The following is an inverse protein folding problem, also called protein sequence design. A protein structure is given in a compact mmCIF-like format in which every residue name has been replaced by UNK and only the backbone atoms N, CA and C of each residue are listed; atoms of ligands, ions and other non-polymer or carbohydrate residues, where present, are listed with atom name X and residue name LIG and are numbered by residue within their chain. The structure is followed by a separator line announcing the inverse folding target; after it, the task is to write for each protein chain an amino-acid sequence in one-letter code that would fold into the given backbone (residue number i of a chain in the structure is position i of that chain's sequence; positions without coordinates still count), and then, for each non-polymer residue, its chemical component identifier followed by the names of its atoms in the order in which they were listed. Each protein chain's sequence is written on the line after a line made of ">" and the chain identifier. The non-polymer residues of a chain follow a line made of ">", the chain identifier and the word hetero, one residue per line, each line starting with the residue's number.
data_IF_215879522302
#
_entry.id   IF_215879522302
#
_cell.length_a   1.000
_cell.length_b   1.000
_cell.length_c   1.000
_cell.angle_alpha   90.00
_cell.angle_beta   90.00
_cell.angle_gamma   90.00
#
_symmetry.space_group_name_H-M   'P 1'
#
loop_
_entity.id
_entity.type
_entity.pdbx_description
1 polymer ?
#
# COMPACT_ATOMS: atom_id res chain seq x y z
N UNK A 1 -7.49 -0.78 -3.43
CA UNK A 1 -5.99 0.16 -3.33
C UNK A 1 -5.58 0.36 -2.30
N UNK A 2 -4.26 0.03 -1.92
CA UNK A 2 -3.21 0.02 -0.69
C UNK A 2 -2.34 1.49 -0.87
N UNK A 3 -2.36 1.82 0.04
CA UNK A 3 -1.44 3.68 0.19
C UNK A 3 -0.21 3.26 2.03
N UNK A 4 0.78 3.32 1.41
CA UNK A 4 1.57 3.09 2.56
C UNK A 4 2.81 4.28 2.56
N UNK A 5 3.02 4.96 3.43
CA UNK A 5 3.45 6.24 3.44
C UNK A 5 3.97 5.98 5.00
N UNK A 6 5.55 5.41 4.74
CA UNK A 6 6.73 5.27 6.13
C UNK A 6 7.88 5.36 5.87
N UNK A 7 8.53 5.58 7.30
CA UNK A 7 10.04 5.15 6.66
C UNK A 7 10.48 3.91 7.26
N UNK A 8 10.46 2.88 6.75
CA UNK A 8 10.07 1.87 6.80
C UNK A 8 11.61 1.33 7.81
N UNK A 9 11.90 0.66 8.72
CA UNK A 9 13.03 0.09 9.31
C UNK A 9 12.85 -1.76 8.84
N UNK A 10 13.18 -2.54 8.55
CA UNK A 10 12.97 -4.04 8.68
C UNK A 10 13.21 -4.45 9.71
N UNK A 11 12.06 -5.13 9.86
CA UNK A 11 11.79 -5.14 11.18
C UNK A 11 10.35 -4.74 12.01
N UNK A 12 9.87 -3.82 11.59
CA UNK A 12 8.54 -2.79 11.65
C UNK A 12 7.48 -3.34 11.38
N UNK A 13 6.54 -3.47 12.41
CA UNK A 13 4.86 -3.95 12.48
C UNK A 13 3.82 -3.62 11.88
N UNK A 14 4.28 -2.48 10.90
CA UNK A 14 3.87 -1.91 9.90
C UNK A 14 3.80 -2.57 8.88
N UNK A 15 5.31 -3.27 8.27
CA UNK A 15 5.60 -4.35 7.14
C UNK A 15 4.40 -5.78 7.66
N UNK A 16 4.43 -6.27 8.13
CA UNK A 16 3.37 -7.25 8.75
C UNK A 16 2.01 -6.82 8.69
N UNK A 17 1.38 -6.00 8.92
CA UNK A 17 0.08 -5.57 8.72
C UNK A 17 -0.15 -5.08 7.20
N UNK A 18 0.79 -4.80 6.61
CA UNK A 18 0.29 -4.15 5.45
C UNK A 18 0.50 -5.72 4.13
N UNK A 19 1.18 -6.73 4.52
CA UNK A 19 1.32 -7.77 4.04
C UNK A 19 0.08 -8.53 4.24
N UNK A 20 -0.12 -8.84 5.68
CA UNK A 20 -1.48 -9.29 6.10
C UNK A 20 -2.80 -8.75 5.14
N UNK A 21 -2.57 -7.93 5.02
CA UNK A 21 -3.87 -7.22 4.67
C UNK A 21 -3.86 -7.38 2.85
N UNK A 22 -3.11 -7.12 2.33
CA UNK A 22 -2.90 -7.14 0.73
C UNK A 22 -2.92 -9.15 0.62
N UNK A 23 -2.74 -9.93 1.44
CA UNK A 23 -3.03 -11.02 1.89
C UNK A 23 -4.38 -11.58 1.94
N UNK A 24 -4.86 -10.67 2.49
CA UNK A 24 -6.63 -11.39 3.03
C UNK A 24 -7.04 -10.61 2.06
N UNK A 25 -6.68 -9.60 1.37
CA UNK A 25 -7.70 -9.18 -0.41
C UNK A 25 -7.57 -10.41 -1.29
N UNK A 26 -6.04 -10.50 -1.36
CA UNK A 26 -5.66 -11.82 -2.38
C UNK A 26 -6.81 -12.89 -1.92
N UNK A 27 -6.85 -12.99 -0.85
CA UNK A 27 -7.75 -14.61 -0.34
C UNK A 27 -9.05 -14.04 -0.81
N UNK A 28 -9.71 -13.21 -0.81
CA UNK A 28 -10.77 -12.81 -1.54
C UNK A 28 -11.36 -12.60 -2.85
N UNK A 29 -10.23 -12.46 -3.46
CA UNK A 29 -10.30 -12.28 -4.91
C UNK A 29 -10.03 -11.20 -5.48
N UNK A 30 -9.32 -10.06 -4.65
CA UNK A 30 -9.50 -8.18 -4.95
C UNK A 30 -7.94 -8.26 -5.46
N UNK A 31 -8.20 -7.56 -6.81
CA UNK A 31 -6.77 -7.25 -6.57
C UNK A 31 -6.30 -5.99 -5.99
N UNK A 32 -5.15 -5.97 -5.81
CA UNK A 32 -4.22 -4.99 -4.79
C UNK A 32 -3.35 -4.41 -5.57
N UNK A 33 -3.43 -2.43 -5.37
CA UNK A 33 -2.18 -1.95 -5.76
C UNK A 33 -1.79 -1.54 -4.46
N UNK A 34 -0.39 -1.51 -4.53
CA UNK A 34 0.16 -0.94 -3.41
C UNK A 34 1.40 0.12 -3.71
N UNK A 35 1.24 1.45 -3.16
CA UNK A 35 1.97 2.49 -3.42
C UNK A 35 3.11 2.65 -2.48
N UNK A 36 4.43 2.70 -2.65
CA UNK A 36 5.65 2.48 -1.39
C UNK A 36 6.55 3.99 -1.93
N UNK A 37 7.04 5.16 -1.02
CA UNK A 37 7.39 5.88 -1.03
C UNK A 37 8.47 5.49 -0.58
N UNK A 38 9.09 4.48 -0.15
CA UNK A 38 10.88 4.22 -0.03
C UNK A 38 11.59 3.17 -0.42
N UNK A 39 11.98 3.18 -1.64
CA UNK A 39 12.53 1.73 -2.51
C UNK A 39 13.69 1.04 -1.22
N UNK A 40 14.17 1.43 -0.04
CA UNK A 40 14.96 0.92 1.06
C UNK A 40 14.56 0.28 1.62
N UNK A 41 12.83 0.23 2.10
CA UNK A 41 12.24 -0.78 2.24
C UNK A 41 11.98 -2.10 1.39
N UNK A 42 12.66 -3.36 1.75
CA UNK A 42 12.50 -4.28 0.95
C UNK A 42 11.15 -5.05 1.52
N UNK A 43 10.14 -4.50 0.45
CA UNK A 43 9.25 -5.22 0.59
C UNK A 43 9.85 -6.34 -0.09
N UNK A 44 10.39 -7.68 0.87
CA UNK A 44 11.01 -8.53 0.13
C UNK A 44 9.67 -9.67 -0.73
N UNK A 45 9.22 -9.70 -1.03
CA UNK A 45 7.91 -10.41 -1.97
C UNK A 45 7.30 -9.12 -2.73
N UNK A 46 7.66 -8.92 -3.84
CA UNK A 46 6.84 -7.72 -4.96
C UNK A 46 5.67 -8.86 -5.37
N UNK A 47 5.75 -9.78 -5.42
CA UNK A 47 4.35 -10.75 -6.12
C UNK A 47 3.47 -10.92 -5.57
N UNK A 48 3.93 -10.32 -4.09
CA UNK A 48 2.36 -9.94 -2.88
C UNK A 48 1.01 -9.53 -3.95
N UNK A 49 1.27 -7.88 -4.59
CA UNK A 49 0.97 -7.54 -4.82
C UNK A 49 0.63 -7.44 -6.75
N UNK A 50 -0.84 -7.52 -7.36
CA UNK A 50 -0.58 -7.29 -8.95
C UNK A 50 0.07 -5.85 -9.40
N UNK A 51 -0.15 -4.87 -8.87
CA UNK A 51 0.80 -3.39 -9.25
C UNK A 51 1.54 -2.66 -7.98
N UNK A 52 2.41 -2.63 -8.26
CA UNK A 52 3.57 -1.77 -7.22
C UNK A 52 3.72 -0.54 -7.44
N UNK A 53 3.78 0.20 -7.12
CA UNK A 53 4.46 1.65 -7.71
C UNK A 53 5.22 2.17 -6.33
N UNK A 54 6.20 2.59 -7.03
CA UNK A 54 7.61 3.16 -6.42
C UNK A 54 7.59 4.89 -6.52
N UNK A 55 6.48 5.45 -5.98
CA UNK A 55 6.39 6.93 -5.86
C UNK A 55 6.45 7.53 -4.43
N UNK A 56 7.08 8.70 -4.09
CA UNK A 56 6.65 9.42 -3.00
C UNK A 56 5.23 9.51 -3.31
N UNK A 57 4.75 9.31 -1.67
CA UNK A 57 3.19 9.58 -1.58
C UNK A 57 2.87 11.18 -1.31
N UNK A 58 2.59 11.57 -2.68
CA UNK A 58 1.70 12.95 -3.06
C UNK A 58 0.00 12.57 -3.23
N UNK A 59 -0.58 14.20 -2.77
CA UNK A 59 -1.98 13.92 -2.98
C UNK A 59 -2.01 13.84 -4.79
N UNK A 60 -1.24 14.22 -5.37
CA UNK A 60 -1.03 14.47 -7.24
C UNK A 60 -0.80 13.14 -7.35
N UNK A 61 -0.08 11.88 -6.86
CA UNK A 61 0.58 10.74 -7.27
C UNK A 61 -0.54 10.01 -6.55
N UNK A 62 -1.24 10.00 -5.68
CA UNK A 62 -2.35 9.36 -5.25
C UNK A 62 -3.62 9.19 -5.70
N UNK A 63 -4.05 10.40 -6.39
CA UNK A 63 -4.82 10.73 -6.93
C UNK A 63 -4.97 10.14 -8.92
N UNK A 64 -3.55 10.71 -9.53
CA UNK A 64 -3.43 10.18 -11.01
C UNK A 64 -3.69 8.36 -10.85
N UNK A 65 -2.92 7.77 -9.77
CA UNK A 65 -3.34 6.84 -9.35
C UNK A 65 -4.20 6.03 -9.41
N UNK A 66 -5.81 6.51 -8.69
CA UNK A 66 -6.76 6.40 -8.08
C UNK A 66 -7.68 6.85 -9.32
N UNK A 67 -7.19 7.33 -10.22
CA UNK A 67 -7.81 7.66 -11.78
C UNK A 67 -7.69 6.86 -12.75
N UNK A 68 -7.06 6.80 -12.98
CA UNK A 68 -6.02 5.61 -13.78
C UNK A 68 -6.58 4.17 -13.60
N UNK A 69 -6.91 3.59 -11.78
CA UNK A 69 -6.39 2.58 -11.71
C UNK A 69 -8.35 2.19 -10.89
N UNK A 70 -8.92 3.16 -10.63
CA UNK A 70 -10.47 3.32 -9.85
C UNK A 70 -10.46 2.22 -8.89
N UNK A 71 -9.87 2.38 -8.27
CA UNK A 71 -10.31 1.42 -6.90
C UNK A 71 -11.42 1.33 -6.06
N UNK A 72 -11.83 0.35 -5.98
CA UNK A 72 -13.37 -0.08 -5.44
C UNK A 72 -13.45 0.64 -3.72
N UNK A 73 -11.60 1.04 -3.48
CA UNK A 73 -11.46 1.66 -2.00
C UNK A 73 -10.16 1.96 -1.62
N UNK A 74 -9.71 2.53 -0.98
CA UNK A 74 -8.20 2.77 -0.32
C UNK A 74 -8.13 2.69 0.92
N UNK A 75 -7.00 1.89 1.16
CA UNK A 75 -6.59 1.45 2.65
C UNK A 75 -5.60 1.98 3.22
N UNK A 76 -5.12 3.50 4.14
CA UNK A 76 -4.13 4.39 4.13
C UNK A 76 -3.36 3.70 5.32
N UNK A 77 -2.06 3.03 5.27
CA UNK A 77 -1.31 3.25 6.95
C UNK A 77 -0.27 3.73 6.65
N UNK A 78 0.13 4.78 7.87
CA UNK A 78 1.18 5.04 8.29
C UNK A 78 1.76 4.92 9.53
N UNK A 79 3.02 5.23 9.84
CA UNK A 79 3.53 4.75 10.64
C UNK A 79 3.33 5.66 12.24
N UNK A 80 3.09 7.39 11.79
CA UNK A 80 1.96 8.22 12.35
C UNK A 80 0.18 7.38 11.89
N UNK A 81 -0.10 7.10 13.37
CA UNK A 81 -1.55 6.77 13.86
C UNK A 81 -2.63 7.09 12.80
N UNK A 82 -3.62 5.81 12.70
CA UNK A 82 -4.89 5.84 12.05
C UNK A 82 -4.90 5.23 10.57
N UNK A 83 -5.33 3.90 10.96
CA UNK A 83 -6.21 3.41 9.72
C UNK A 83 -7.23 4.01 8.85
N UNK A 84 -6.94 4.87 8.36
CA UNK A 84 -8.42 5.79 7.21
C UNK A 84 -8.87 4.37 6.60
N UNK A 85 -10.04 4.06 6.36
CA UNK A 85 -10.12 3.10 5.50
C UNK A 85 -11.09 4.46 4.73
N UNK A 86 -10.32 5.20 3.43
CA UNK A 86 -11.10 5.72 2.24
C UNK A 86 -12.07 4.55 1.52
N UNK A 87 -13.58 4.90 2.24
CA UNK A 87 -14.97 4.27 1.41
C UNK A 87 -15.20 4.89 -0.05
#
# INVERSE_FOLDING_TARGET
>A
MVLRSGVYRIGSSVEFDCVRCIRELDAHGYSTITVICNPETVFTDYDMCDRLYFEKISFKTVLDVYHIEQPRGVCWHSEDRHRTILR
#
